data_IF_932866462437
#
_entry.id   IF_932866462437
#
_cell.length_a   1.000
_cell.length_b   1.000
_cell.length_c   1.000
_cell.angle_alpha   90.00
_cell.angle_beta   90.00
_cell.angle_gamma   90.00
#
_symmetry.space_group_name_H-M   'P 1'
#
loop_
_entity.id
_entity.type
_entity.pdbx_description
1 polymer ?
#
# COMPACT_ATOMS: atom_id res chain seq x y z
N UNK A 1 -23.19 57.35 16.41
CA UNK A 1 -23.68 55.78 16.77
C UNK A 1 -23.92 54.78 15.90
N UNK A 2 -24.35 55.10 14.54
CA UNK A 2 -24.66 54.14 13.42
C UNK A 2 -23.31 53.97 12.63
N UNK A 3 -22.42 55.04 12.33
CA UNK A 3 -21.16 54.61 11.88
C UNK A 3 -19.97 53.42 12.53
N UNK A 4 -19.89 53.43 13.63
CA UNK A 4 -19.07 52.51 14.60
C UNK A 4 -19.75 51.12 14.77
N UNK A 5 -21.56 50.84 14.64
CA UNK A 5 -22.35 49.51 14.26
C UNK A 5 -21.84 49.29 13.22
N UNK A 6 -21.99 49.67 12.27
CA UNK A 6 -21.34 49.31 10.79
C UNK A 6 -20.19 48.85 10.55
N UNK A 7 -18.96 49.53 10.83
CA UNK A 7 -17.79 49.23 10.89
C UNK A 7 -17.60 48.03 11.59
N UNK A 8 -18.23 47.54 12.84
CA UNK A 8 -17.53 45.99 13.74
C UNK A 8 -18.12 45.38 12.59
N UNK A 9 -19.55 45.61 12.27
CA UNK A 9 -19.76 44.46 11.84
C UNK A 9 -19.25 44.18 10.41
N UNK A 10 -18.26 44.93 9.52
CA UNK A 10 -17.74 44.76 8.26
C UNK A 10 -16.41 44.10 8.58
N UNK A 11 -15.89 44.34 10.01
CA UNK A 11 -14.43 44.23 10.54
C UNK A 11 -14.68 42.60 10.90
N UNK A 12 -15.73 42.20 11.62
CA UNK A 12 -16.09 41.14 12.19
C UNK A 12 -16.23 40.12 10.81
N UNK A 13 -17.23 40.33 9.89
CA UNK A 13 -17.48 39.80 8.24
C UNK A 13 -16.46 39.33 7.74
N UNK A 14 -15.54 40.29 7.53
CA UNK A 14 -13.85 40.06 7.24
C UNK A 14 -12.92 39.75 7.34
N UNK A 15 -13.09 39.25 9.25
CA UNK A 15 -12.41 38.44 9.89
C UNK A 15 -12.58 37.07 9.70
N UNK A 16 -14.17 36.61 9.46
CA UNK A 16 -14.54 35.32 9.28
C UNK A 16 -14.32 34.95 7.89
N UNK A 17 -14.26 35.91 6.81
CA UNK A 17 -14.24 35.46 5.47
C UNK A 17 -12.82 34.91 5.54
N UNK A 18 -11.27 35.51 6.14
CA UNK A 18 -10.33 35.28 6.71
C UNK A 18 -9.40 34.24 6.50
N UNK A 19 -10.66 33.34 7.98
CA UNK A 19 -10.49 32.54 8.35
C UNK A 19 -10.53 31.17 7.51
N UNK A 20 -11.83 31.56 6.99
CA UNK A 20 -12.66 30.17 6.10
C UNK A 20 -11.63 29.91 5.17
N UNK A 21 -10.87 31.31 4.40
CA UNK A 21 -10.17 30.95 3.52
C UNK A 21 -8.60 30.60 3.99
N UNK A 22 -8.24 30.82 5.17
CA UNK A 22 -7.08 29.89 6.22
C UNK A 22 -7.51 28.67 5.74
N UNK A 23 -8.25 28.12 5.97
CA UNK A 23 -8.96 27.15 6.40
C UNK A 23 -8.85 26.17 5.46
N UNK A 24 -9.23 26.64 3.94
CA UNK A 24 -10.11 26.01 3.16
C UNK A 24 -8.25 26.00 2.07
N UNK A 25 -7.47 27.08 2.34
CA UNK A 25 -5.83 27.17 1.94
C UNK A 25 -5.58 25.73 2.53
N UNK A 26 -5.17 25.98 3.84
CA UNK A 26 -4.43 25.04 4.48
C UNK A 26 -5.00 23.40 4.43
N UNK A 27 -6.09 22.88 4.05
CA UNK A 27 -6.89 22.29 3.49
C UNK A 27 -6.64 21.72 2.47
N UNK A 28 -6.52 22.81 1.55
CA UNK A 28 -5.92 22.16 0.03
C UNK A 28 -4.41 21.44 0.08
N UNK A 29 -3.45 22.55 0.55
CA UNK A 29 -2.10 22.26 0.60
C UNK A 29 -1.98 20.74 1.01
N UNK A 30 -2.50 20.99 2.54
CA UNK A 30 -2.43 19.39 3.30
C UNK A 30 -2.92 18.42 2.09
N UNK A 31 -3.93 18.08 1.35
CA UNK A 31 -4.84 17.40 0.63
C UNK A 31 -2.92 17.19 -0.46
N UNK A 32 -2.69 18.41 -0.93
CA UNK A 32 -1.84 18.04 -2.17
C UNK A 32 -0.12 17.59 -1.81
N UNK A 33 -0.02 17.77 -0.58
CA UNK A 33 1.42 16.96 -0.22
C UNK A 33 0.74 15.58 0.63
N UNK A 34 -0.20 15.00 1.02
CA UNK A 34 -0.74 13.92 1.34
C UNK A 34 -0.79 13.17 -0.14
N UNK A 35 -1.13 13.56 -1.50
CA UNK A 35 -1.30 12.55 -2.32
C UNK A 35 -0.15 12.43 -3.09
N UNK A 36 0.62 13.91 -3.33
CA UNK A 36 2.62 13.44 -3.47
C UNK A 36 3.01 12.39 -2.55
N UNK A 37 2.91 12.61 -1.39
CA UNK A 37 3.90 11.30 -0.94
C UNK A 37 3.27 9.94 -0.93
N UNK A 38 1.69 9.69 -0.98
CA UNK A 38 1.30 8.59 -1.57
C UNK A 38 1.86 8.14 -2.97
N UNK A 39 1.61 9.55 -3.75
CA UNK A 39 2.52 8.72 -5.28
C UNK A 39 3.73 8.07 -4.95
N UNK A 40 4.45 9.36 -4.54
CA UNK A 40 5.85 8.75 -3.85
C UNK A 40 6.04 6.92 -4.03
N UNK A 41 5.32 7.27 -2.80
CA UNK A 41 5.74 5.87 -1.49
C UNK A 41 4.97 4.94 -2.19
N UNK A 42 4.25 4.91 -3.41
CA UNK A 42 3.46 3.71 -4.49
C UNK A 42 4.82 3.24 -5.09
N UNK A 43 5.23 4.16 -6.12
CA UNK A 43 6.46 4.05 -6.57
C UNK A 43 7.58 3.65 -5.80
N UNK A 44 7.83 3.84 -4.73
CA UNK A 44 9.10 3.32 -4.33
C UNK A 44 8.79 1.97 -3.80
N UNK A 45 7.65 1.62 -3.12
CA UNK A 45 6.90 0.51 -2.95
C UNK A 45 7.17 -0.65 -3.87
N UNK A 46 6.79 -0.51 -5.21
CA UNK A 46 6.81 -1.00 -6.58
C UNK A 46 8.66 -1.97 -6.52
N UNK A 47 9.12 -0.19 -6.81
CA UNK A 47 10.66 -0.70 -6.91
C UNK A 47 11.56 -1.24 -5.90
N UNK A 48 10.76 -1.28 -4.86
CA UNK A 48 11.59 -1.83 -3.30
C UNK A 48 11.24 -3.68 -4.05
N UNK A 49 9.57 -3.72 -4.09
CA UNK A 49 9.45 -5.50 -4.50
C UNK A 49 10.17 -5.56 -5.56
N UNK A 50 10.29 -4.42 -6.66
CA UNK A 50 10.92 -5.37 -8.06
C UNK A 50 11.83 -6.17 -8.32
N UNK A 51 13.05 -4.80 -7.23
CA UNK A 51 14.22 -5.12 -6.77
C UNK A 51 14.44 -6.00 -5.71
N UNK A 52 13.85 -6.96 -5.42
CA UNK A 52 13.84 -8.21 -4.62
C UNK A 52 14.96 -9.32 -5.02
N UNK A 53 15.44 -9.35 -3.92
CA UNK A 53 16.80 -10.71 -4.26
C UNK A 53 16.11 -11.54 -3.16
N UNK A 54 15.88 -13.33 -3.67
CA UNK A 54 15.92 -14.00 -2.10
C UNK A 54 17.35 -14.26 -1.06
N UNK A 55 18.25 -13.95 -2.22
CA UNK A 55 19.74 -13.92 -1.72
C UNK A 55 20.04 -12.96 -0.20
N UNK A 56 19.27 -11.79 -0.28
CA UNK A 56 19.32 -10.04 0.15
C UNK A 56 19.11 -10.77 1.64
N UNK A 57 19.67 -10.31 2.62
CA UNK A 57 19.59 -10.17 3.94
C UNK A 57 18.18 -9.36 4.08
N UNK A 58 17.24 -10.29 4.57
CA UNK A 58 15.73 -10.00 4.72
C UNK A 58 14.92 -10.58 5.74
N UNK A 59 13.58 -10.15 5.86
CA UNK A 59 12.82 -10.53 6.97
C UNK A 59 13.21 -12.34 7.14
N UNK A 60 13.09 -12.71 8.14
CA UNK A 60 13.15 -14.13 8.40
C UNK A 60 14.31 -15.14 7.25
N UNK A 61 15.27 -14.03 6.79
CA UNK A 61 16.29 -14.33 6.61
C UNK A 61 17.99 -14.14 6.76
N UNK A 62 18.47 -14.88 7.08
CA UNK A 62 19.97 -13.84 7.58
C UNK A 62 20.71 -14.44 6.17
N UNK A 63 21.41 -13.35 6.27
CA UNK A 63 23.00 -13.71 4.94
C UNK A 63 24.25 -12.76 5.33
N UNK A 64 25.28 -13.12 4.78
CA UNK A 64 26.59 -11.90 4.85
C UNK A 64 26.20 -11.36 3.70
N UNK A 65 25.88 -11.53 2.64
CA UNK A 65 25.70 -10.96 1.89
C UNK A 65 25.19 -9.55 1.36
N UNK A 66 25.92 -8.56 0.84
CA UNK A 66 25.67 -7.03 0.48
C UNK A 66 24.21 -7.36 -0.26
N UNK A 67 23.33 -6.70 0.46
CA UNK A 67 21.73 -6.02 -0.59
C UNK A 67 22.15 -5.96 -1.50
N UNK A 68 21.38 -6.72 -2.77
CA UNK A 68 20.93 -6.19 -3.87
C UNK A 68 19.80 -5.40 -4.32
N UNK A 69 19.41 -5.41 -3.39
CA UNK A 69 18.07 -4.24 -3.26
C UNK A 69 18.08 -2.85 -3.83
N UNK A 70 17.35 -2.31 -4.80
CA UNK A 70 17.49 -0.45 -5.05
C UNK A 70 17.62 0.19 -3.39
N UNK A 71 17.18 -0.44 -2.55
CA UNK A 71 16.69 0.64 -1.36
C UNK A 71 17.62 0.19 -0.44
N UNK A 72 18.93 -0.95 -0.64
CA UNK A 72 19.39 -1.39 -0.12
C UNK A 72 18.98 -2.45 1.44
N UNK A 73 19.51 -2.33 2.39
CA UNK A 73 19.13 -2.91 3.54
C UNK A 73 17.40 -3.15 4.04
N UNK A 74 16.98 -1.78 4.09
CA UNK A 74 15.44 -1.34 4.13
C UNK A 74 14.84 -1.86 3.03
N UNK A 75 15.02 -1.85 1.76
CA UNK A 75 14.30 -2.15 0.91
C UNK A 75 14.37 -3.94 0.80
N UNK A 76 15.49 -4.67 1.09
CA UNK A 76 15.63 -5.72 1.44
C UNK A 76 14.47 -6.38 2.43
N UNK A 77 14.65 -5.65 3.50
CA UNK A 77 13.71 -6.07 4.62
C UNK A 77 12.64 -6.27 4.32
N UNK A 78 12.11 -5.22 3.78
CA UNK A 78 10.46 -4.49 3.21
C UNK A 78 10.33 -5.48 2.12
N UNK A 79 11.02 -5.82 1.51
CA UNK A 79 10.40 -6.38 0.26
C UNK A 79 10.61 -8.15 0.61
N UNK A 80 11.25 -8.69 1.56
CA UNK A 80 11.45 -9.67 2.36
C UNK A 80 10.02 -9.85 3.20
N UNK A 81 9.77 -9.25 4.04
CA UNK A 81 8.57 -9.41 4.56
C UNK A 81 7.51 -9.25 4.09
N UNK A 82 7.39 -8.52 2.97
CA UNK A 82 5.55 -8.73 2.23
C UNK A 82 5.36 -9.77 0.80
N UNK A 83 6.82 -10.20 0.27
CA UNK A 83 6.87 -11.55 -0.61
C UNK A 83 6.81 -12.54 0.41
N UNK A 84 7.67 -12.65 1.69
CA UNK A 84 7.27 -14.09 2.63
C UNK A 84 6.34 -14.03 2.80
N UNK A 85 5.63 -13.33 3.24
CA UNK A 85 4.18 -13.17 4.69
C UNK A 85 3.10 -13.28 3.59
N UNK A 86 2.90 -12.58 2.45
CA UNK A 86 1.87 -12.09 1.34
C UNK A 86 1.76 -12.83 -0.34
N UNK A 87 2.99 -12.84 -0.43
CA UNK A 87 3.36 -12.91 -1.24
C UNK A 87 3.86 -12.07 -2.59
N UNK A 88 4.58 -12.26 -3.62
CA UNK A 88 5.02 -11.42 -5.04
C UNK A 88 3.65 -10.23 -5.89
N UNK A 89 2.45 -11.47 -6.13
CA UNK A 89 1.16 -11.03 -7.06
C UNK A 89 0.76 -9.53 -5.89
N UNK A 90 0.28 -9.93 -4.42
CA UNK A 90 -0.38 -9.16 -3.45
C UNK A 90 0.67 -8.19 -3.17
N UNK A 91 1.70 -8.33 -3.15
CA UNK A 91 2.36 -6.81 -2.95
C UNK A 91 2.56 -5.94 -4.16
N UNK A 92 2.72 -6.45 -5.24
CA UNK A 92 2.80 -5.82 -6.69
C UNK A 92 1.46 -5.26 -7.07
N UNK A 93 0.26 -6.22 -6.69
CA UNK A 93 -0.70 -5.31 -6.61
C UNK A 93 -1.13 -4.17 -5.68
N UNK A 94 -1.01 -4.18 -4.60
CA UNK A 94 -1.12 -3.37 -3.70
C UNK A 94 -0.22 -2.23 -3.98
N UNK A 95 0.89 -1.93 -4.56
CA UNK A 95 1.54 -0.77 -5.03
C UNK A 95 0.94 -0.05 -6.69
N UNK A 96 0.04 -1.13 -6.53
CA UNK A 96 -0.70 -0.32 -8.52
C UNK A 96 -2.22 0.24 -7.63
N UNK A 97 -2.57 -0.26 -6.39
CA UNK A 97 -3.77 0.29 -6.26
C UNK A 97 -3.48 1.94 -5.26
N UNK A 98 -2.56 1.38 -4.52
CA UNK A 98 -2.11 3.06 -3.87
C UNK A 98 -1.54 3.91 -4.42
N UNK A 99 -0.89 3.42 -6.48
CA UNK A 99 -0.84 4.21 -7.09
C UNK A 99 -2.25 5.06 -8.21
N UNK A 100 -2.85 4.14 -7.91
CA UNK A 100 -4.38 5.03 -8.34
C UNK A 100 -5.06 5.63 -7.23
N UNK A 101 -4.73 5.19 -5.82
CA UNK A 101 -5.57 6.30 -5.17
C UNK A 101 -5.09 7.45 -4.90
N UNK A 102 -3.23 7.69 -5.34
CA UNK A 102 -2.83 8.63 -4.91
C UNK A 102 -3.51 9.97 -6.23
N UNK A 103 -3.69 9.41 -7.74
CA UNK A 103 -4.22 9.88 -8.44
C UNK A 103 -5.72 10.23 -8.67
N UNK A 104 -6.64 9.39 -7.74
CA UNK A 104 -7.94 9.84 -7.38
C UNK A 104 -7.92 10.54 -6.23
N UNK A 105 -7.07 11.01 -5.49
CA UNK A 105 -6.88 12.02 -4.33
C UNK A 105 -7.09 13.01 -5.05
N UNK A 106 -5.88 12.94 -5.96
CA UNK A 106 -5.37 14.32 -6.74
C UNK A 106 -6.77 14.75 -7.25
N UNK A 107 -7.79 14.18 -8.04
CA UNK A 107 -9.32 14.33 -8.49
C UNK A 107 -9.72 14.67 -7.59
N UNK A 108 -9.97 15.00 -5.84
CA UNK A 108 -10.76 15.33 -4.72
C UNK A 108 -11.88 14.50 -4.96
N UNK A 109 -11.75 13.65 -5.16
CA UNK A 109 -13.27 12.77 -5.48
C UNK A 109 -12.84 11.31 -4.47
N UNK A 110 -11.98 11.39 -3.81
CA UNK A 110 -11.25 10.14 -2.83
C UNK A 110 -12.06 9.40 -1.93
N UNK A 111 -12.49 10.79 -1.09
CA UNK A 111 -13.11 10.67 0.49
C UNK A 111 -14.16 10.06 0.49
N UNK A 112 -14.89 10.16 -0.54
CA UNK A 112 -16.63 9.74 -0.61
C UNK A 112 -15.99 8.47 -0.55
N UNK A 113 -16.88 7.40 0.43
CA UNK A 113 -16.57 5.97 0.69
C UNK A 113 -15.81 5.18 1.34
N UNK A 114 -14.45 6.43 2.01
CA UNK A 114 -13.18 5.49 2.62
C UNK A 114 -13.49 4.46 2.87
N UNK A 115 -14.17 3.78 3.91
CA UNK A 115 -14.29 2.70 4.38
C UNK A 115 -14.66 1.62 3.35
N UNK A 116 -15.47 1.76 2.43
CA UNK A 116 -15.98 1.02 1.68
C UNK A 116 -14.33 0.04 0.73
N UNK A 117 -13.82 1.61 0.55
CA UNK A 117 -12.55 1.49 -0.33
C UNK A 117 -11.62 0.40 -0.20
N UNK A 118 -11.07 0.58 1.41
CA UNK A 118 -10.78 -0.05 2.43
C UNK A 118 -10.67 -1.53 2.73
N UNK A 119 -12.12 -1.66 2.88
CA UNK A 119 -12.49 -2.47 3.04
C UNK A 119 -12.36 -3.46 1.56
N UNK A 120 -12.82 -3.24 0.80
CA UNK A 120 -12.47 -3.48 -0.32
C UNK A 120 -11.07 -4.16 -0.82
N UNK A 121 -9.99 -3.22 -0.62
CA UNK A 121 -8.58 -3.68 -0.56
C UNK A 121 -7.96 -4.35 0.12
N UNK A 122 -9.18 -4.59 1.54
CA UNK A 122 -8.33 -5.78 2.06
C UNK A 122 -9.04 -7.24 1.63
N UNK A 123 -10.45 -7.22 1.31
CA UNK A 123 -10.56 -8.25 0.55
C UNK A 123 -9.54 -8.64 -0.54
N UNK A 124 -9.51 -7.92 -1.49
CA UNK A 124 -8.16 -7.85 -2.86
C UNK A 124 -7.26 -8.56 -2.46
N UNK A 125 -6.30 -7.68 -1.29
CA UNK A 125 -5.05 -8.64 -0.20
C UNK A 125 -5.22 -10.24 0.08
N UNK A 126 -6.66 -10.49 0.70
CA UNK A 126 -6.99 -11.23 0.78
C UNK A 126 -7.00 -12.22 -0.08
N UNK A 127 -7.86 -12.26 -0.96
CA UNK A 127 -8.34 -13.26 -2.34
C UNK A 127 -6.71 -13.28 -3.27
N UNK A 128 -5.87 -12.47 -3.65
CA UNK A 128 -5.03 -12.20 -4.11
C UNK A 128 -3.71 -13.34 -3.18
N UNK A 129 -3.97 -13.13 -2.00
CA UNK A 129 -2.87 -14.23 -1.67
C UNK A 129 -3.30 -15.33 -1.84
N UNK A 130 -3.97 -16.08 -1.67
CA UNK A 130 -4.87 -16.95 -2.19
C UNK A 130 -4.92 -17.56 -3.42
N UNK A 131 -5.16 -16.46 -4.29
CA UNK A 131 -4.77 -17.03 -5.41
C UNK A 131 -3.54 -17.15 -5.79
N UNK A 132 -2.40 -16.09 -5.30
CA UNK A 132 -1.03 -16.13 -5.53
C UNK A 132 -0.47 -17.18 -5.33
N UNK A 133 -0.90 -17.83 -4.08
CA UNK A 133 -0.35 -19.23 -3.57
C UNK A 133 -0.68 -20.02 -4.48
N UNK A 134 -1.89 -20.28 -4.78
CA UNK A 134 -2.30 -20.84 -6.07
C UNK A 134 -1.46 -21.02 -7.30
N UNK A 135 -1.40 -20.29 -7.78
CA UNK A 135 -0.70 -19.64 -8.80
C UNK A 135 0.91 -20.15 -8.81
N UNK A 136 1.69 -20.02 -7.64
CA UNK A 136 3.20 -20.56 -7.54
C UNK A 136 3.08 -21.80 -7.65
N UNK A 137 2.37 -22.37 -7.06
CA UNK A 137 2.11 -24.04 -6.41
C UNK A 137 1.99 -24.44 -7.95
N UNK A 138 0.96 -24.15 -8.77
CA UNK A 138 0.65 -24.64 -10.35
C UNK A 138 2.47 -24.37 -11.16
N UNK A 139 2.66 -23.57 -10.93
CA UNK A 139 4.00 -22.66 -11.24
C UNK A 139 5.65 -23.78 -11.37
N UNK A 140 5.41 -23.85 -10.09
CA UNK A 140 6.50 -24.58 -9.20
C UNK A 140 6.25 -26.53 -9.75
N UNK A 141 5.06 -26.66 -9.54
CA UNK A 141 5.00 -28.03 -10.32
C UNK A 141 4.92 -28.39 -11.38
N UNK A 142 4.78 -27.55 -12.61
CA UNK A 142 4.39 -27.72 -13.88
C UNK A 142 6.18 -27.12 -14.33
N UNK A 143 7.34 -26.34 -14.09
CA UNK A 143 8.09 -25.96 -14.38
C UNK A 143 9.14 -26.70 -13.14
N UNK A 144 8.93 -27.59 -12.51
CA UNK A 144 9.83 -28.39 -11.81
C UNK A 144 11.02 -27.42 -11.51
N UNK A 145 10.97 -26.24 -11.07
CA UNK A 145 12.01 -25.24 -11.11
C UNK A 145 12.88 -25.92 -9.90
N UNK A 146 14.11 -26.02 -9.91
CA UNK A 146 15.16 -26.33 -9.12
C UNK A 146 15.53 -25.26 -7.70
N UNK A 147 14.52 -24.22 -7.96
CA UNK A 147 14.84 -23.51 -6.95
C UNK A 147 13.40 -23.08 -6.90
N UNK A 148 12.11 -23.09 -5.98
CA UNK A 148 10.91 -22.14 -6.00
C UNK A 148 11.04 -21.19 -5.56
N UNK A 149 10.39 -20.44 -6.38
CA UNK A 149 10.80 -18.37 -7.06
C UNK A 149 10.48 -18.26 -4.98
N UNK A 150 9.71 -18.89 -4.44
CA UNK A 150 9.09 -18.40 -3.18
C UNK A 150 9.41 -19.22 -2.42
N UNK A 151 10.31 -19.10 -1.48
CA UNK A 151 10.16 -20.25 0.12
C UNK A 151 9.34 -19.89 0.91
N UNK A 152 8.16 -20.90 1.01
CA UNK A 152 6.82 -20.94 1.19
C UNK A 152 7.12 -21.61 3.04
N UNK A 153 6.74 -20.26 3.65
CA UNK A 153 6.60 -20.24 5.09
C UNK A 153 5.32 -19.08 5.98
N UNK A 154 5.17 -18.82 4.64
CA UNK A 154 4.20 -17.15 5.33
C UNK A 154 2.90 -17.18 5.34
N UNK A 155 2.45 -16.40 6.17
CA UNK A 155 0.93 -16.94 6.43
C UNK A 155 0.20 -16.85 5.39
N UNK A 156 0.32 -16.34 4.00
CA UNK A 156 -0.15 -16.89 2.64
C UNK A 156 -0.59 -18.37 2.55
N UNK A 157 0.69 -19.42 2.71
CA UNK A 157 0.62 -20.35 2.66
C UNK A 157 0.08 -21.14 3.53
N UNK A 158 0.11 -20.93 4.76
CA UNK A 158 -0.57 -21.37 6.25
C UNK A 158 -1.92 -21.59 5.89
N UNK A 159 -2.50 -20.23 5.48
CA UNK A 159 -4.04 -19.90 5.27
C UNK A 159 -4.36 -20.75 4.24
N UNK A 160 -3.45 -21.06 2.78
CA UNK A 160 -4.24 -21.58 1.65
C UNK A 160 -3.78 -23.18 2.09
N UNK A 161 -3.32 -24.04 2.80
CA UNK A 161 -2.73 -25.53 3.36
C UNK A 161 -4.28 -25.98 3.72
N UNK A 162 -4.51 -24.53 5.60
CA UNK A 162 -5.27 -24.44 6.18
C UNK A 162 -6.56 -24.87 5.28
N UNK A 163 -7.35 -24.27 4.65
CA UNK A 163 -8.28 -24.27 2.98
C UNK A 163 -8.18 -25.61 2.84
N UNK A 164 -7.31 -26.11 2.21
CA UNK A 164 -7.39 -26.75 1.28
C UNK A 164 -7.47 -28.52 2.08
N UNK A 165 -7.05 -28.18 3.34
CA UNK A 165 -6.90 -29.49 4.44
C UNK A 165 -8.23 -29.47 4.41
N UNK A 166 -8.92 -28.29 4.78
CA UNK A 166 -10.55 -28.26 5.84
C UNK A 166 -11.28 -29.26 4.39
N UNK A 167 -11.04 -28.86 2.55
CA UNK A 167 -11.65 -29.33 2.11
C UNK A 167 -11.64 -30.47 1.82
N UNK A 168 -10.55 -31.25 1.52
CA UNK A 168 -9.97 -32.72 1.39
C UNK A 168 -10.49 -33.47 2.08
N UNK A 169 -11.23 -33.10 3.55
CA UNK A 169 -11.77 -34.03 4.49
C UNK A 169 -13.30 -34.71 4.32
N UNK A 170 -13.90 -33.52 3.77
CA UNK A 170 -15.24 -33.71 3.07
C UNK A 170 -15.54 -34.58 1.67
#
# INVERSE_FOLDING_TARGET
MFKIKIDKIIGFSVNKLNEEIKEKLSNQVFHSVFTLILLFSSISFCLILVSFSPDDPSWGFASNKIPTNLYNSYGAWIAGFVIREFGIFPGLLSSVVLFIWSIKLFNRSAFKFLKIKLFTFLLMIIFSTLGGTYLEDVINNNLQLKHPIINQNGLAEWGFLKLTNEISIQ
#
